data_IF_901108705949
#
_entry.id   IF_901108705949
#
_cell.length_a   1.000
_cell.length_b   1.000
_cell.length_c   1.000
_cell.angle_alpha   90.00
_cell.angle_beta   90.00
_cell.angle_gamma   90.00
#
_symmetry.space_group_name_H-M   'P 1'
#
loop_
_entity.id
_entity.type
_entity.pdbx_description
1 polymer ?
#
# COMPACT_ATOMS: atom_id res chain seq x y z
N UNK A 1 -4.48 15.32 -7.18
CA UNK A 1 -4.73 13.85 -6.79
C UNK A 1 -4.30 13.29 -5.73
N UNK A 2 -4.81 12.51 -4.92
CA UNK A 2 -4.32 12.02 -3.68
C UNK A 2 -2.95 11.55 -3.27
N UNK A 3 -3.21 10.37 -4.70
CA UNK A 3 -2.11 9.37 -5.05
C UNK A 3 -1.34 9.23 -6.32
N UNK A 4 -0.24 9.12 -6.68
CA UNK A 4 -0.05 9.00 -8.10
C UNK A 4 0.53 7.42 -8.37
N UNK A 5 0.58 6.99 -9.75
CA UNK A 5 0.83 5.70 -9.86
C UNK A 5 1.69 5.33 -11.05
N UNK A 6 2.91 5.01 -10.96
CA UNK A 6 4.07 4.90 -11.51
C UNK A 6 4.44 3.43 -11.48
N UNK A 7 4.71 2.98 -12.97
CA UNK A 7 4.53 1.78 -13.49
C UNK A 7 6.28 0.92 -13.64
N UNK A 8 6.51 0.12 -13.30
CA UNK A 8 8.22 -0.01 -13.51
C UNK A 8 7.95 -1.24 -14.25
N UNK A 9 9.16 -2.32 -14.50
CA UNK A 9 9.38 -3.25 -15.15
C UNK A 9 8.35 -4.44 -14.62
N UNK A 10 9.06 -4.88 -13.16
CA UNK A 10 8.14 -5.84 -12.24
C UNK A 10 7.28 -5.30 -11.35
N UNK A 11 7.00 -3.98 -11.00
CA UNK A 11 6.30 -3.69 -10.00
C UNK A 11 5.26 -2.37 -10.17
N UNK A 12 4.68 -1.89 -9.79
CA UNK A 12 4.01 -0.60 -9.96
C UNK A 12 4.01 0.02 -8.69
N UNK A 13 4.27 1.15 -8.47
CA UNK A 13 4.57 1.94 -7.24
C UNK A 13 3.40 2.84 -7.26
N UNK A 14 2.80 2.86 -5.89
CA UNK A 14 1.59 4.15 -5.91
C UNK A 14 2.45 4.71 -4.50
N UNK A 15 2.14 6.21 -4.43
CA UNK A 15 2.71 6.95 -3.80
C UNK A 15 1.19 7.47 -3.31
N UNK A 16 0.91 7.70 -1.96
CA UNK A 16 -0.23 8.58 -1.36
C UNK A 16 0.64 9.93 -0.97
N UNK A 17 0.14 10.65 -2.11
CA UNK A 17 0.04 12.38 -1.66
C UNK A 17 -0.68 12.86 -0.69
N UNK A 18 -1.11 12.06 0.43
CA UNK A 18 -2.51 13.19 0.97
C UNK A 18 -1.85 12.25 2.42
N UNK A 19 -1.59 13.45 3.44
CA UNK A 19 -1.53 13.33 4.84
C UNK A 19 -2.49 12.27 5.14
N UNK A 20 -3.47 11.98 4.86
CA UNK A 20 -4.71 11.01 5.38
C UNK A 20 -4.62 9.89 4.32
N UNK A 21 -4.88 8.85 4.81
CA UNK A 21 -5.95 7.47 4.04
C UNK A 21 -6.73 7.15 4.97
N UNK A 22 -7.65 7.68 4.51
CA UNK A 22 -9.09 7.58 5.23
C UNK A 22 -10.08 7.10 4.48
N UNK A 23 -11.53 7.34 5.16
CA UNK A 23 -12.59 6.80 4.14
C UNK A 23 -12.98 7.58 3.58
N UNK A 24 -12.45 8.94 2.78
CA UNK A 24 -12.95 9.31 1.96
C UNK A 24 -11.97 9.23 0.51
N UNK A 25 -10.52 8.48 0.80
CA UNK A 25 -9.84 8.61 -0.31
C UNK A 25 -9.84 6.83 -0.34
N UNK A 26 -10.40 6.03 0.51
CA UNK A 26 -10.05 4.30 0.47
C UNK A 26 -10.89 3.60 -0.81
N UNK A 27 -12.12 4.20 -1.36
CA UNK A 27 -12.88 3.55 -2.44
C UNK A 27 -11.53 3.61 -3.78
N UNK A 28 -10.69 5.15 -4.04
CA UNK A 28 -10.54 5.21 -5.06
C UNK A 28 -9.66 4.28 -4.97
N UNK A 29 -8.17 4.35 -4.19
CA UNK A 29 -7.41 3.79 -3.81
C UNK A 29 -7.83 2.25 -3.91
N UNK A 30 -8.43 1.57 -3.35
CA UNK A 30 -9.32 0.47 -3.77
C UNK A 30 -9.21 0.02 -5.44
N UNK A 31 -9.84 0.68 -6.01
CA UNK A 31 -10.29 0.79 -7.57
C UNK A 31 -8.28 0.77 -8.27
N UNK A 32 -7.88 1.72 -7.94
CA UNK A 32 -6.99 1.30 -8.72
C UNK A 32 -5.93 0.26 -8.30
N UNK A 33 -5.98 0.12 -6.99
CA UNK A 33 -5.66 -1.75 -6.89
C UNK A 33 -5.84 -3.16 -7.85
N UNK A 34 -7.25 -2.99 -7.65
CA UNK A 34 -8.28 -3.65 -8.77
C UNK A 34 -7.77 -3.64 -9.88
N UNK A 35 -7.42 -2.42 -10.76
CA UNK A 35 -7.16 -1.94 -12.01
C UNK A 35 -5.82 -2.67 -11.56
N UNK A 36 -5.18 -2.23 -11.56
CA UNK A 36 -3.25 -2.73 -11.53
C UNK A 36 -3.15 -4.34 -11.75
N UNK A 37 -4.10 -4.68 -10.93
CA UNK A 37 -4.21 -6.41 -10.70
C UNK A 37 -4.84 -7.01 -11.93
N UNK A 38 -6.15 -6.19 -12.60
CA UNK A 38 -7.09 -6.87 -13.67
C UNK A 38 -6.01 -6.38 -14.97
N UNK A 39 -5.24 -5.72 -15.38
CA UNK A 39 -3.87 -5.44 -15.94
C UNK A 39 -2.86 -6.32 -16.19
N UNK A 40 -3.21 -7.63 -15.24
CA UNK A 40 -2.40 -8.42 -15.12
C UNK A 40 -0.93 -8.44 -14.36
N UNK A 41 -0.68 -6.70 -13.78
CA UNK A 41 0.52 -6.58 -12.84
C UNK A 41 0.35 -7.49 -11.39
N UNK A 42 1.11 -7.96 -10.66
CA UNK A 42 0.63 -8.68 -9.27
C UNK A 42 1.77 -8.24 -8.22
N UNK A 43 2.34 -7.16 -8.52
CA UNK A 43 3.19 -6.46 -7.77
C UNK A 43 3.21 -4.96 -7.24
N UNK A 44 2.75 -4.52 -6.34
CA UNK A 44 2.59 -3.33 -5.74
C UNK A 44 3.39 -3.30 -4.48
N UNK A 45 4.36 -1.79 -5.22
CA UNK A 45 5.07 -0.84 -3.96
C UNK A 45 4.06 0.11 -3.67
N UNK A 46 4.11 0.64 -2.21
CA UNK A 46 3.00 1.86 -1.59
C UNK A 46 3.73 2.55 -0.86
N UNK A 47 4.08 3.58 -1.01
CA UNK A 47 5.13 4.94 -0.35
C UNK A 47 4.14 5.87 0.60
N UNK A 48 4.31 5.23 1.79
CA UNK A 48 3.82 5.93 2.66
C UNK A 48 4.00 7.43 3.17
N UNK A 49 5.53 7.73 3.28
CA UNK A 49 6.38 8.52 3.49
C UNK A 49 5.19 9.74 3.78
N UNK A 50 4.63 10.19 2.95
CA UNK A 50 3.69 11.70 2.98
C UNK A 50 2.36 11.70 3.80
N UNK A 51 1.95 10.22 4.56
CA UNK A 51 0.75 9.70 4.99
C UNK A 51 1.25 9.73 6.53
N UNK A 52 0.72 10.48 6.84
CA UNK A 52 0.91 10.77 8.69
C UNK A 52 -0.58 9.80 9.19
N UNK A 53 -1.49 9.62 8.65
CA UNK A 53 -2.90 9.16 9.39
C UNK A 53 -3.28 8.42 8.44
N UNK A 54 -3.86 6.57 8.78
CA UNK A 54 -4.34 6.07 8.38
C UNK A 54 -5.77 5.45 9.45
N UNK A 55 -6.97 5.74 9.05
CA UNK A 55 -8.18 5.09 9.84
C UNK A 55 -8.12 3.35 9.07
N UNK A 56 -9.33 3.00 10.03
CA UNK A 56 -9.83 2.17 9.71
C UNK A 56 -10.09 1.24 8.34
N UNK A 57 -10.76 2.14 7.47
CA UNK A 57 -10.98 2.25 5.64
C UNK A 57 -9.58 2.24 5.41
N UNK A 58 -8.51 3.32 5.71
CA UNK A 58 -7.55 3.06 5.33
C UNK A 58 -6.83 1.99 4.93
N UNK A 59 -6.93 1.23 6.62
CA UNK A 59 -6.64 -0.03 6.64
C UNK A 59 -7.18 -0.79 6.18
N UNK A 60 -8.22 -1.32 5.84
CA UNK A 60 -9.20 -2.06 4.58
C UNK A 60 -8.62 -1.72 3.57
N UNK A 61 -8.69 -0.95 2.93
CA UNK A 61 -7.87 -0.57 1.58
C UNK A 61 -6.16 -1.26 1.57
N UNK A 62 -5.73 -1.14 2.31
CA UNK A 62 -4.06 -1.82 2.41
C UNK A 62 -4.40 -2.86 2.66
N UNK A 63 -5.04 -3.70 3.64
CA UNK A 63 -5.45 -4.89 3.33
C UNK A 63 -6.28 -5.71 1.94
N UNK A 64 -6.95 -4.98 0.91
CA UNK A 64 -7.14 -5.32 0.15
C UNK A 64 -6.34 -5.63 -1.05
N UNK A 65 -5.37 -4.25 -0.77
CA UNK A 65 -4.17 -4.45 -2.09
C UNK A 65 -3.01 -5.67 -1.53
N UNK A 66 -3.02 -5.85 -0.33
CA UNK A 66 -2.30 -7.09 0.06
C UNK A 66 -3.33 -8.69 -0.84
N UNK A 67 -3.98 -8.60 -0.37
CA UNK A 67 -4.97 -10.01 -0.36
C UNK A 67 -5.53 -9.98 -2.15
N UNK A 68 -5.38 -9.18 -2.88
CA UNK A 68 -5.19 -9.11 -4.43
C UNK A 68 -3.97 -9.58 -4.47
N UNK A 69 -2.90 -9.08 -4.38
CA UNK A 69 -1.68 -9.32 -5.12
C UNK A 69 -1.41 -10.34 -4.69
N UNK A 70 -1.42 -11.50 -3.83
CA UNK A 70 -1.62 -12.77 -2.69
C UNK A 70 -2.37 -13.80 -3.75
N UNK A 71 -3.70 -13.09 -4.05
CA UNK A 71 -4.37 -14.25 -5.21
C UNK A 71 -3.60 -13.52 -6.31
N UNK A 72 -3.10 -13.56 -6.84
CA UNK A 72 -2.45 -13.23 -8.21
C UNK A 72 -0.86 -13.84 -7.88
N UNK A 73 -0.78 -14.31 -6.94
CA UNK A 73 1.01 -14.82 -6.91
C UNK A 73 1.82 -13.95 -6.85
N UNK A 74 1.65 -12.62 -6.62
CA UNK A 74 2.78 -11.14 -6.11
C UNK A 74 2.85 -10.62 -4.75
N UNK A 75 3.20 -9.66 -4.84
CA UNK A 75 3.65 -9.17 -3.40
C UNK A 75 3.27 -7.72 -3.28
N UNK A 76 2.55 -7.46 -2.10
CA UNK A 76 2.16 -6.09 -1.94
C UNK A 76 3.60 -5.69 -0.44
N UNK A 77 3.93 -4.59 -0.52
CA UNK A 77 4.78 -4.03 -0.14
C UNK A 77 4.77 -2.66 0.43
N UNK A 78 4.49 -2.17 1.22
CA UNK A 78 4.55 -0.62 2.51
C UNK A 78 5.82 -0.50 2.72
N UNK A 79 6.17 0.80 2.30
CA UNK A 79 7.21 1.83 2.89
C UNK A 79 7.59 3.09 3.47
N UNK A 80 8.11 3.02 4.24
CA UNK A 80 8.17 4.87 4.39
C UNK A 80 7.30 5.04 5.26
N UNK A 81 7.06 4.60 6.29
CA UNK A 81 5.77 4.40 6.82
C UNK A 81 6.07 5.32 8.44
N UNK A 82 5.37 6.43 8.38
CA UNK A 82 5.56 7.22 9.34
C UNK A 82 5.50 6.22 10.79
N UNK A 83 6.37 7.30 11.74
CA UNK A 83 5.83 6.18 13.12
C UNK A 83 4.48 6.15 13.65
N UNK A 84 3.42 7.18 13.11
CA UNK A 84 1.96 7.24 13.81
C UNK A 84 1.15 6.35 12.64
N UNK A 85 1.59 5.52 11.86
CA UNK A 85 0.79 5.32 10.52
C UNK A 85 1.14 3.46 11.17
N UNK A 86 2.53 3.27 10.99
CA UNK A 86 3.72 2.28 11.69
C UNK A 86 2.86 1.84 13.32
N UNK A 87 2.47 2.32 14.22
CA UNK A 87 2.08 2.55 15.69
C UNK A 87 0.36 2.02 14.85
N UNK A 88 -0.26 2.63 14.20
CA UNK A 88 -1.55 2.34 14.15
C UNK A 88 -1.60 1.06 13.84
N UNK A 89 -0.52 0.06 12.55
CA UNK A 89 -0.67 -0.85 12.22
C UNK A 89 -0.53 -1.68 13.10
N UNK A 90 0.67 -1.87 13.90
CA UNK A 90 0.72 -2.45 15.37
C UNK A 90 0.10 -2.47 15.93
N UNK A 91 -1.05 -1.88 16.69
CA UNK A 91 -1.75 -1.69 17.23
C UNK A 91 -3.31 -2.65 17.11
N UNK A 92 -3.21 -2.59 16.14
CA UNK A 92 -4.50 -3.91 15.51
C UNK A 92 -3.86 -5.13 15.13
N UNK A 93 -2.97 -5.46 15.25
CA UNK A 93 -2.06 -6.46 15.03
C UNK A 93 -1.83 -7.03 13.61
N UNK A 94 -1.90 -6.41 12.58
CA UNK A 94 -1.88 -6.28 11.18
C UNK A 94 -0.41 -6.30 10.60
N UNK A 95 0.91 -5.84 11.57
CA UNK A 95 2.00 -6.13 11.23
C UNK A 95 2.62 -7.47 10.61
N UNK A 96 1.86 -8.74 11.07
CA UNK A 96 2.25 -10.28 10.54
C UNK A 96 1.17 -10.54 9.10
N UNK A 97 0.88 -9.54 8.77
CA UNK A 97 -0.29 -10.02 7.71
C UNK A 97 0.63 -8.59 6.37
N UNK A 98 1.08 -7.57 6.94
CA UNK A 98 1.51 -6.56 5.91
C UNK A 98 2.77 -6.37 5.72
N UNK A 99 3.53 -6.77 4.83
CA UNK A 99 4.89 -6.12 4.34
C UNK A 99 5.75 -5.08 4.40
N UNK A 100 6.47 -4.79 5.69
CA UNK A 100 7.16 -3.53 5.48
C UNK A 100 8.14 -3.35 5.42
N UNK A 101 8.99 -2.43 5.04
CA UNK A 101 9.83 -2.32 5.07
C UNK A 101 10.42 -0.76 4.95
N UNK A 102 11.60 -0.29 5.14
CA UNK A 102 12.14 1.00 5.38
C UNK A 102 12.21 2.30 4.29
N UNK A 103 12.78 1.58 3.21
CA UNK A 103 12.81 2.19 2.19
C UNK A 103 12.18 2.12 1.02
N UNK A 104 12.14 2.31 0.07
CA UNK A 104 11.83 1.76 -1.63
C UNK A 104 12.82 0.42 -2.00
N UNK A 105 14.58 1.12 -1.40
CA UNK A 105 15.09 -0.06 -2.44
C UNK A 105 15.43 -1.54 -1.31
N UNK A 106 14.83 -1.96 -0.08
CA UNK A 106 14.44 -2.68 0.56
C UNK A 106 12.97 -3.51 0.20
N UNK A 107 12.03 -2.65 0.37
CA UNK A 107 10.82 -2.79 -0.06
C UNK A 107 11.41 -3.57 -1.50
N UNK A 108 11.79 -3.08 -2.69
CA UNK A 108 11.76 -3.66 -3.97
C UNK A 108 12.31 -5.36 -3.66
N UNK A 109 13.22 -5.46 -2.82
CA UNK A 109 13.77 -6.83 -2.28
C UNK A 109 13.36 -7.88 -2.10
N UNK A 110 11.91 -7.09 -1.31
CA UNK A 110 10.86 -8.12 -0.96
C UNK A 110 9.63 -8.37 -1.68
N UNK A 111 10.03 -8.43 -3.42
CA UNK A 111 9.06 -8.89 -4.33
C UNK A 111 9.71 -10.01 -4.88
#
# INVERSE_FOLDING_TARGET
MNFSVLKYGSYTCITVCNKKLDAAMAPDIKAEFAGIIGNGERNILVDLTDCSYCDSSGLSALLLGNRLCNNASGSFVLFGLTSRVKGMIDLIGFESVLKVAETRDAAKRML
#
